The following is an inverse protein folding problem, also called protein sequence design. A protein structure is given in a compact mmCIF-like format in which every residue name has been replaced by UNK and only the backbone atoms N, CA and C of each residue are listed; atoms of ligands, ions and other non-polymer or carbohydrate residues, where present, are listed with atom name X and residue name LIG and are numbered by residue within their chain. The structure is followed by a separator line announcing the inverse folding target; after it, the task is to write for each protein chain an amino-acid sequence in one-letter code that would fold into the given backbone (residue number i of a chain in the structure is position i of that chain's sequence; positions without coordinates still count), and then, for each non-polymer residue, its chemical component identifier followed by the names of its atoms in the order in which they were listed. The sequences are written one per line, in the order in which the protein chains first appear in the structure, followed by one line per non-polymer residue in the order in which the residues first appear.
data_IF_561797460940
#
_entry.id   IF_561797460940
#
_cell.length_a   1.000
_cell.length_b   1.000
_cell.length_c   1.000
_cell.angle_alpha   90.00
_cell.angle_beta   90.00
_cell.angle_gamma   90.00
#
_symmetry.space_group_name_H-M   'P 1'
#
loop_
_entity.id
_entity.type
_entity.pdbx_description
1 polymer ?
#
# COMPACT_ATOMS: atom_id res chain seq x y z
N UNK A 1 12.96 13.05 13.51
CA UNK A 1 13.44 11.63 13.74
C UNK A 1 11.74 10.68 14.13
N UNK A 2 12.35 9.74 13.46
CA UNK A 2 11.21 8.44 13.04
C UNK A 2 11.19 7.93 14.58
N UNK A 3 9.48 8.21 14.89
CA UNK A 3 9.51 7.82 16.01
C UNK A 3 9.39 5.94 15.87
N UNK A 4 9.65 5.22 16.87
CA UNK A 4 10.11 3.89 17.06
C UNK A 4 8.66 3.01 17.44
N UNK A 5 7.43 3.31 16.55
CA UNK A 5 6.63 2.56 16.14
C UNK A 5 6.96 0.20 16.86
N UNK A 6 6.27 0.30 17.44
CA UNK A 6 5.85 -1.12 17.90
C UNK A 6 5.28 -2.19 16.63
N UNK A 7 6.14 -3.33 16.15
CA UNK A 7 5.71 -4.13 15.35
C UNK A 7 4.27 -5.02 16.40
N UNK A 8 3.47 -5.28 15.85
CA UNK A 8 2.65 -6.78 16.61
C UNK A 8 1.95 -7.70 15.05
N UNK A 9 2.34 -8.65 16.08
CA UNK A 9 1.89 -9.72 15.25
C UNK A 9 0.19 -10.95 16.34
N UNK A 10 -0.43 -10.77 15.31
CA UNK A 10 -1.67 -11.79 16.12
C UNK A 10 -1.59 -13.08 14.96
N UNK A 11 -1.75 -14.04 15.85
CA UNK A 11 -2.07 -15.51 14.72
C UNK A 11 -3.11 -16.12 15.41
N UNK A 12 -4.60 -16.61 14.90
CA UNK A 12 -5.62 -17.28 15.35
C UNK A 12 -5.08 -18.74 15.86
N UNK A 13 -5.74 -19.17 16.74
CA UNK A 13 -5.65 -20.36 17.39
C UNK A 13 -4.23 -20.80 18.70
N UNK A 14 -4.90 -21.83 19.29
CA UNK A 14 -3.78 -21.97 20.25
C UNK A 14 -2.32 -21.89 19.37
N UNK A 15 -1.25 -21.80 20.25
CA UNK A 15 0.17 -21.93 20.17
C UNK A 15 1.13 -20.77 21.12
N UNK A 16 2.05 -20.91 21.42
CA UNK A 16 2.62 -20.26 21.81
C UNK A 16 4.13 -19.85 20.69
N UNK A 17 4.44 -18.39 20.55
CA UNK A 17 5.28 -17.88 19.51
C UNK A 17 6.62 -18.42 20.71
N UNK A 18 7.34 -19.16 20.18
CA UNK A 18 8.90 -19.46 20.38
C UNK A 18 9.97 -18.47 19.56
N UNK A 19 10.87 -17.67 20.34
CA UNK A 19 11.87 -17.28 19.60
C UNK A 19 13.29 -17.94 19.69
N UNK A 20 13.60 -18.13 18.67
CA UNK A 20 15.01 -18.33 17.94
C UNK A 20 15.89 -17.12 17.90
N UNK A 21 16.64 -16.36 18.50
CA UNK A 21 17.74 -15.13 17.91
C UNK A 21 16.48 -13.95 17.76
N UNK A 22 16.54 -13.91 16.30
CA UNK A 22 16.24 -12.69 15.63
C UNK A 22 14.57 -13.09 14.94
N UNK A 23 14.30 -14.64 15.24
CA UNK A 23 13.60 -15.45 14.77
C UNK A 23 12.38 -15.52 15.63
N UNK A 24 11.07 -15.26 14.98
CA UNK A 24 9.64 -15.69 15.74
C UNK A 24 9.06 -16.98 15.37
N UNK A 25 8.28 -17.85 15.71
CA UNK A 25 8.38 -19.08 15.04
C UNK A 25 6.82 -19.48 16.05
N UNK A 26 5.85 -19.61 15.27
CA UNK A 26 4.70 -20.86 15.55
C UNK A 26 4.23 -21.82 14.84
N UNK A 27 3.59 -22.22 15.17
CA UNK A 27 2.79 -23.92 14.47
C UNK A 27 1.92 -23.63 14.39
N UNK A 28 0.93 -23.94 13.63
CA UNK A 28 -0.27 -23.67 13.18
C UNK A 28 -0.96 -25.53 12.77
N UNK A 29 -1.85 -25.79 13.30
CA UNK A 29 -2.61 -27.09 12.88
C UNK A 29 -4.14 -26.43 11.89
N UNK A 30 -4.09 -26.49 10.50
CA UNK A 30 -4.98 -26.17 9.61
C UNK A 30 -6.33 -27.25 9.53
N UNK A 31 -7.23 -26.90 10.23
CA UNK A 31 -8.36 -28.05 9.93
C UNK A 31 -9.11 -27.48 8.57
N UNK A 32 -9.64 -28.36 7.33
CA UNK A 32 -10.26 -27.85 6.43
C UNK A 32 -11.50 -27.07 6.73
N UNK A 33 -11.89 -26.19 6.16
CA UNK A 33 -12.65 -25.34 6.18
C UNK A 33 -13.16 -24.39 7.46
N UNK A 34 -11.87 -24.57 8.12
CA UNK A 34 -11.62 -23.12 9.28
C UNK A 34 -11.00 -22.06 8.79
N UNK A 35 -11.28 -21.37 8.39
CA UNK A 35 -10.29 -19.89 8.00
C UNK A 35 -9.35 -19.54 9.66
N UNK A 36 -8.23 -19.14 9.34
CA UNK A 36 -7.11 -19.22 9.66
C UNK A 36 -6.56 -17.41 9.45
N UNK A 37 -6.55 -16.50 10.30
CA UNK A 37 -5.82 -15.45 9.88
C UNK A 37 -4.27 -15.32 10.66
N UNK A 38 -3.29 -14.14 9.89
CA UNK A 38 -1.86 -13.84 10.67
C UNK A 38 -2.26 -12.46 10.58
N UNK A 39 -2.13 -11.80 11.56
CA UNK A 39 -2.07 -10.43 11.34
C UNK A 39 -1.00 -9.79 12.08
N UNK A 40 -0.18 -8.92 10.15
CA UNK A 40 0.95 -7.84 11.42
C UNK A 40 0.85 -6.45 11.20
N UNK A 41 0.80 -6.04 12.18
CA UNK A 41 0.47 -4.20 12.44
C UNK A 41 2.01 -3.79 12.86
N UNK A 42 1.68 -2.30 12.77
CA UNK A 42 2.36 -1.71 13.00
C UNK A 42 1.97 -0.41 13.73
N UNK A 43 2.68 0.47 15.04
CA UNK A 43 1.81 1.21 15.38
C UNK A 43 2.06 2.69 15.26
N UNK A 44 2.96 2.69 13.95
CA UNK A 44 3.33 3.90 13.52
C UNK A 44 2.01 5.22 13.13
N UNK A 45 0.81 4.42 12.33
CA UNK A 45 0.01 5.16 12.12
C UNK A 45 -1.69 4.66 12.26
N UNK A 46 -2.67 5.34 13.01
CA UNK A 46 -4.31 4.59 13.12
C UNK A 46 -3.77 3.40 13.94
N UNK A 47 -4.23 3.77 15.01
CA UNK A 47 -4.71 2.80 16.28
C UNK A 47 -5.89 2.08 15.54
N UNK A 48 -5.59 0.69 14.82
CA UNK A 48 -6.20 -0.56 14.68
C UNK A 48 -6.75 -1.14 16.34
N UNK A 49 -8.31 -1.32 16.44
CA UNK A 49 -7.88 -2.50 17.35
C UNK A 49 -7.80 -3.58 17.47
N UNK A 50 -6.88 -4.59 18.64
CA UNK A 50 -6.11 -5.76 18.61
C UNK A 50 -7.50 -6.93 17.94
N UNK A 51 -9.09 -6.38 18.46
CA UNK A 51 -10.04 -7.48 18.41
C UNK A 51 -11.48 -7.13 16.92
N UNK A 52 -10.44 -6.67 15.58
CA UNK A 52 -10.95 -6.58 14.65
C UNK A 52 -10.92 -8.10 14.09
N UNK A 53 -12.22 -7.91 13.02
CA UNK A 53 -12.17 -9.40 12.47
C UNK A 53 -11.71 -9.35 11.23
N UNK A 54 -10.53 -10.31 11.37
CA UNK A 54 -9.45 -10.83 10.27
C UNK A 54 -10.72 -10.49 8.45
N UNK A 55 -11.43 -11.27 8.85
CA UNK A 55 -12.55 -11.91 7.54
C UNK A 55 -13.06 -10.23 7.02
N UNK A 56 -13.62 -9.65 8.11
CA UNK A 56 -14.53 -8.45 7.90
C UNK A 56 -13.70 -7.12 7.25
N UNK A 57 -12.39 -7.36 7.78
CA UNK A 57 -11.08 -6.01 7.09
C UNK A 57 -10.75 -6.11 5.89
N UNK A 58 -10.55 -7.58 5.28
CA UNK A 58 -10.81 -8.03 3.90
C UNK A 58 -11.96 -7.45 2.86
N UNK A 59 -13.05 -8.52 3.75
CA UNK A 59 -13.90 -7.59 2.65
C UNK A 59 -14.06 -6.23 2.53
N UNK A 60 -13.71 -4.84 3.74
CA UNK A 60 -13.98 -3.61 3.25
C UNK A 60 -12.38 -3.37 2.71
N UNK A 61 -11.21 -3.74 2.51
CA UNK A 61 -10.27 -3.63 1.69
C UNK A 61 -10.91 -4.10 0.63
N UNK A 62 -11.32 -5.11 -0.12
CA UNK A 62 -12.08 -5.28 -0.97
C UNK A 62 -12.70 -4.80 -1.58
N UNK A 63 -14.10 -4.40 -0.80
CA UNK A 63 -15.06 -3.13 -1.43
C UNK A 63 -14.52 -2.26 -1.41
N UNK A 64 -13.39 -1.65 -1.05
CA UNK A 64 -12.69 -0.15 -1.09
C UNK A 64 -12.13 -0.16 -2.43
N UNK A 65 -11.51 -1.47 -3.01
CA UNK A 65 -10.31 -1.62 -4.14
C UNK A 65 -11.56 -1.97 -5.53
N UNK A 66 -12.75 -2.49 -5.49
CA UNK A 66 -14.25 -2.75 -6.38
C UNK A 66 -14.76 -1.85 -6.42
N UNK A 67 -15.71 -0.64 -5.08
CA UNK A 67 -15.89 0.37 -5.58
C UNK A 67 -14.65 1.54 -6.43
N UNK A 68 -13.39 1.44 -5.71
CA UNK A 68 -12.49 2.26 -6.66
C UNK A 68 -12.39 1.84 -8.03
N UNK A 69 -12.03 0.91 -8.40
CA UNK A 69 -11.82 0.56 -9.56
C UNK A 69 -12.92 0.53 -10.63
N UNK A 70 -13.82 0.07 -10.42
CA UNK A 70 -15.37 0.38 -10.73
C UNK A 70 -15.48 2.00 -11.48
N UNK A 71 -14.98 3.16 -10.91
CA UNK A 71 -14.78 4.88 -11.33
C UNK A 71 -14.14 4.92 -12.64
N UNK A 72 -13.51 3.56 -13.30
CA UNK A 72 -12.51 3.74 -14.35
C UNK A 72 -13.70 4.20 -15.78
N UNK A 73 -13.40 4.98 -16.32
CA UNK A 73 -13.83 5.42 -17.79
C UNK A 73 -13.84 4.84 -19.14
N UNK A 74 -12.66 3.84 -18.89
CA UNK A 74 -12.21 3.05 -19.98
C UNK A 74 -12.48 1.73 -20.86
N UNK A 75 -12.98 1.99 -21.83
CA UNK A 75 -14.30 1.03 -22.81
C UNK A 75 -13.15 -0.13 -23.69
N UNK A 76 -11.43 0.47 -23.74
CA UNK A 76 -11.14 -0.11 -24.59
C UNK A 76 -10.71 -1.66 -24.58
N UNK A 77 -10.09 -1.98 -26.03
CA UNK A 77 -9.67 -3.87 -25.40
C UNK A 77 -8.71 -4.12 -24.46
N UNK A 78 -7.96 -3.39 -24.24
CA UNK A 78 -6.97 -3.89 -23.21
C UNK A 78 -7.19 -3.40 -21.38
N UNK A 79 -8.92 -3.36 -21.34
CA UNK A 79 -9.52 -3.00 -19.77
C UNK A 79 -8.94 -3.70 -19.09
N UNK A 80 -8.94 -5.21 -18.83
CA UNK A 80 -7.70 -5.64 -17.99
C UNK A 80 -6.18 -5.01 -17.26
N UNK A 81 -5.37 -5.04 -18.62
CA UNK A 81 -4.45 -4.33 -18.34
C UNK A 81 -4.42 -2.84 -17.59
N UNK A 82 -5.17 -1.70 -18.59
CA UNK A 82 -5.50 -0.79 -17.97
C UNK A 82 -6.25 -0.70 -16.22
N UNK A 83 -6.46 -1.46 -16.15
CA UNK A 83 -7.46 -1.46 -14.72
C UNK A 83 -6.22 -2.22 -13.54
N UNK A 84 -5.62 -3.13 -14.15
CA UNK A 84 -4.17 -3.75 -12.77
C UNK A 84 -3.57 -2.45 -12.89
N UNK A 85 -2.76 -1.85 -13.83
CA UNK A 85 -1.93 -0.46 -14.17
C UNK A 85 -2.62 0.59 -13.23
N UNK A 86 -3.68 1.19 -13.11
CA UNK A 86 -4.50 1.90 -12.45
C UNK A 86 -4.49 1.37 -10.83
N UNK A 87 -4.64 0.34 -10.36
CA UNK A 87 -4.43 -0.20 -9.28
C UNK A 87 -2.75 -0.18 -8.95
N UNK A 88 -2.02 -0.35 -10.07
CA UNK A 88 -0.20 0.08 -9.30
C UNK A 88 -0.49 1.33 -8.95
N UNK A 89 -0.98 2.23 -10.01
CA UNK A 89 -0.47 3.73 -9.45
C UNK A 89 -0.85 4.14 -8.60
N UNK A 90 -2.25 3.87 -8.24
CA UNK A 90 -3.27 4.24 -6.59
C UNK A 90 -2.45 3.49 -5.60
N UNK A 91 -1.92 2.56 -5.59
CA UNK A 91 -0.76 2.15 -4.42
C UNK A 91 0.64 2.81 -4.47
N UNK A 92 0.48 3.85 -5.13
CA UNK A 92 2.29 4.70 -4.87
C UNK A 92 1.11 6.01 -4.55
N UNK A 93 0.05 6.46 -3.95
CA UNK A 93 -0.16 7.50 -3.37
C UNK A 93 0.06 7.30 -1.93
N UNK A 94 0.17 8.08 -1.16
CA UNK A 94 0.39 8.12 0.57
C UNK A 94 -1.10 8.06 0.64
N UNK A 95 -1.92 8.01 1.18
CA UNK A 95 -3.09 8.22 1.02
C UNK A 95 -3.83 9.31 2.44
N UNK A 96 -2.76 9.61 3.80
CA UNK A 96 -3.15 10.54 4.43
C UNK A 96 -2.82 12.25 3.85
N UNK A 97 -2.00 12.33 3.20
CA UNK A 97 -1.95 13.42 2.46
C UNK A 97 -1.97 13.77 0.36
N UNK A 98 -1.68 12.65 -0.20
CA UNK A 98 -1.93 12.56 -1.69
C UNK A 98 -0.48 12.62 -2.32
N UNK A 99 0.65 12.97 -1.31
CA UNK A 99 1.86 12.63 -1.63
C UNK A 99 2.13 10.84 -2.69
N UNK A 100 2.99 11.63 -3.97
CA UNK A 100 3.47 9.99 -4.44
C UNK A 100 4.61 9.64 -4.49
N UNK A 101 4.81 8.47 -4.50
CA UNK A 101 6.14 7.74 -4.68
C UNK A 101 6.72 7.35 -5.69
N UNK A 102 7.90 7.42 -6.47
CA UNK A 102 7.83 7.27 -8.13
C UNK A 102 7.92 5.66 -7.71
N UNK A 103 8.62 4.73 -6.98
CA UNK A 103 8.26 3.22 -7.23
C UNK A 103 8.51 2.91 -5.75
N UNK A 104 7.73 1.79 -5.06
CA UNK A 104 7.45 1.23 -3.71
C UNK A 104 9.20 0.21 -2.83
N UNK A 105 9.87 0.39 -4.05
CA UNK A 105 11.01 -0.08 -4.15
C UNK A 105 12.28 0.45 -3.73
N UNK A 106 12.87 -0.67 -2.18
CA UNK A 106 13.85 -0.02 -1.60
C UNK A 106 15.62 -0.14 -2.12
N UNK A 107 16.26 0.55 -3.01
CA UNK A 107 17.91 0.43 -3.36
C UNK A 107 17.85 -0.50 -4.25
N UNK A 108 17.23 -1.07 -5.50
CA UNK A 108 17.98 -0.99 -6.45
C UNK A 108 18.79 0.03 -7.22
N UNK A 109 20.06 0.09 -7.46
CA UNK A 109 20.52 1.32 -8.36
C UNK A 109 20.00 0.83 -10.04
N UNK A 110 20.15 2.16 -10.48
CA UNK A 110 19.89 2.28 -11.80
C UNK A 110 20.81 1.16 -12.52
N UNK A 111 21.96 1.21 -12.30
CA UNK A 111 22.79 0.59 -12.90
C UNK A 111 23.65 -0.23 -11.30
N UNK A 112 24.17 -1.65 -11.39
CA UNK A 112 24.66 -1.87 -9.86
C UNK A 112 26.24 -1.27 -10.76
N UNK A 113 26.99 -0.42 -9.90
CA UNK A 113 28.17 0.32 -9.87
C UNK A 113 27.97 1.60 -10.54
N UNK A 114 26.82 2.02 -10.92
CA UNK A 114 26.62 3.31 -11.59
C UNK A 114 26.80 4.70 -10.33
N UNK A 115 26.97 5.78 -10.86
CA UNK A 115 26.32 6.89 -10.34
C UNK A 115 24.96 6.89 -9.75
N UNK A 116 24.02 6.55 -10.42
CA UNK A 116 22.70 7.34 -10.65
C UNK A 116 21.92 5.85 -9.22
N UNK A 117 22.01 6.41 -8.20
CA UNK A 117 21.29 5.72 -7.07
C UNK A 117 20.39 6.66 -6.09
N UNK A 118 19.25 7.06 -7.01
CA UNK A 118 18.28 7.92 -6.65
C UNK A 118 17.52 6.73 -5.70
N UNK A 119 16.74 7.26 -4.72
CA UNK A 119 15.85 6.58 -3.53
C UNK A 119 14.41 7.18 -4.38
N UNK A 120 13.57 6.02 -5.05
CA UNK A 120 12.69 5.74 -5.57
C UNK A 120 11.04 5.96 -4.84
N UNK A 121 11.72 6.01 -3.35
CA UNK A 121 9.99 5.86 -2.33
C UNK A 121 10.25 7.79 -1.85
N UNK A 122 10.93 8.73 -2.53
CA UNK A 122 10.67 9.91 -2.49
C UNK A 122 9.59 10.26 -3.61
N UNK A 123 8.71 11.45 -3.63
CA UNK A 123 8.20 12.09 -4.62
C UNK A 123 9.05 12.80 -5.72
N UNK A 124 8.72 12.42 -6.88
CA UNK A 124 9.21 12.77 -7.79
C UNK A 124 8.40 13.85 -9.06
N UNK A 125 8.81 14.89 -8.88
CA UNK A 125 7.28 15.90 -9.69
C UNK A 125 6.81 15.26 -11.17
N UNK A 126 8.16 14.91 -11.68
CA UNK A 126 7.99 14.43 -13.05
C UNK A 126 7.30 12.76 -13.57
N UNK A 127 7.53 11.99 -11.86
CA UNK A 127 6.95 11.00 -12.36
C UNK A 127 5.72 10.84 -11.80
N UNK A 128 5.34 11.67 -10.45
CA UNK A 128 4.36 12.30 -10.14
C UNK A 128 2.81 13.13 -11.44
N UNK A 129 3.52 13.55 -12.00
CA UNK A 129 2.99 14.47 -13.10
C UNK A 129 2.17 13.61 -14.16
N UNK A 130 3.20 12.29 -14.21
CA UNK A 130 2.46 11.14 -15.54
C UNK A 130 1.67 10.74 -14.75
N UNK A 131 1.89 10.25 -13.38
CA UNK A 131 0.82 9.39 -12.81
C UNK A 131 -0.49 10.13 -12.39
N UNK A 132 -0.44 11.22 -12.23
CA UNK A 132 -1.75 12.23 -12.40
C UNK A 132 -2.51 12.28 -13.43
N UNK A 133 -1.55 12.47 -14.27
CA UNK A 133 -1.84 12.65 -15.43
C UNK A 133 -3.14 11.11 -16.36
N UNK A 134 -2.21 10.24 -15.91
CA UNK A 134 -3.31 8.90 -16.58
C UNK A 134 -3.81 8.30 -15.63
N UNK A 135 -4.13 8.91 -14.11
CA UNK A 135 -5.43 8.73 -13.30
C UNK A 135 -6.46 9.75 -13.66
N UNK A 136 -6.09 10.99 -14.08
CA UNK A 136 -7.47 11.41 -14.69
C UNK A 136 -7.96 11.36 -16.19
N UNK A 137 -7.06 10.46 -17.48
CA UNK A 137 -7.33 10.41 -18.21
C UNK A 137 -8.75 9.25 -17.72
N UNK A 138 -8.63 8.34 -16.80
CA UNK A 138 -9.19 7.49 -16.64
C UNK A 138 -10.65 7.40 -15.46
N UNK A 139 -10.96 8.65 -15.37
CA UNK A 139 -11.76 9.41 -14.51
C UNK A 139 -11.32 9.24 -13.01
N UNK A 140 -10.19 9.43 -12.67
CA UNK A 140 -9.92 9.37 -11.06
C UNK A 140 -9.40 10.55 -10.94
N UNK A 141 -10.43 11.43 -10.21
CA UNK A 141 -10.38 13.28 -10.52
C UNK A 141 -9.66 13.50 -8.78
N UNK A 142 -9.81 12.70 -7.41
CA UNK A 142 -9.53 13.02 -6.53
C UNK A 142 -7.89 12.79 -6.02
N UNK A 143 -7.60 12.08 -7.15
CA UNK A 143 -6.04 11.45 -6.14
C UNK A 143 -5.36 13.16 -7.00
N UNK A 144 -5.27 13.25 -8.18
CA UNK A 144 -5.00 14.78 -8.30
C UNK A 144 -5.48 15.60 -7.80
N UNK A 145 -6.62 16.08 -7.01
CA UNK A 145 -7.00 17.06 -5.88
C UNK A 145 -6.22 16.47 -4.65
N UNK A 146 -6.24 16.01 -4.18
CA UNK A 146 -4.75 15.30 -3.23
C UNK A 146 -3.31 15.57 -3.35
N UNK A 147 -3.04 15.57 -4.77
CA UNK A 147 -1.29 15.57 -4.88
C UNK A 147 -1.58 17.08 -5.45
N UNK A 148 -2.49 17.81 -5.42
CA UNK A 148 -2.58 19.55 -5.70
C UNK A 148 -2.07 20.07 -4.26
N UNK A 149 -2.96 19.42 -3.79
CA UNK A 149 -3.58 20.14 -2.09
C UNK A 149 -1.54 19.97 -1.18
N UNK A 150 -1.28 18.62 -1.62
CA UNK A 150 0.02 18.27 -0.64
C UNK A 150 1.23 19.24 -1.50
N UNK A 151 1.26 19.53 -2.62
CA UNK A 151 2.30 20.28 -3.50
C UNK A 151 1.86 21.84 -2.95
N UNK A 152 0.52 22.26 -2.86
CA UNK A 152 0.53 23.39 -1.45
C UNK A 152 1.08 23.32 -0.57
N UNK A 153 1.37 22.60 -0.06
CA UNK A 153 1.68 22.37 1.46
C UNK A 153 3.01 22.53 1.73
N UNK A 154 3.80 21.56 0.88
CA UNK A 154 5.84 21.30 0.96
C UNK A 154 5.89 22.74 0.27
N UNK A 155 5.10 23.50 -0.51
CA UNK A 155 6.17 24.68 -1.00
C UNK A 155 6.17 25.97 -0.43
N UNK A 156 5.47 25.75 0.66
CA UNK A 156 5.48 26.92 2.17
C UNK A 156 6.15 26.93 2.78
#
# INVERSE_FOLDING_TARGET
EMERGTLHIHCDGPGAWEQEGTTLVQRLDLQRGTPQAIVLRYDGDRTYAHDDDPLRLLAETQAYWQEWIGQCNYDGPYLDLVLRSALALKLLIYAPEGSIVAAPTTSLPEWIGGARNWDYRFTWLRDSSFLIYALQLLGYHQEAAGFMSWLGQVHR
#
